data_IF_856121498497
#
_entry.id   IF_856121498497
#
_cell.length_a   1.000
_cell.length_b   1.000
_cell.length_c   1.000
_cell.angle_alpha   90.00
_cell.angle_beta   90.00
_cell.angle_gamma   90.00
#
_symmetry.space_group_name_H-M   'P 1'
#
loop_
_entity.id
_entity.type
_entity.pdbx_description
1 polymer ?
#
# COMPACT_ATOMS: atom_id res chain seq x y z
N UNK A 1 4.88 -0.59 15.96
CA UNK A 1 4.71 0.75 16.09
C UNK A 1 4.60 1.16 14.54
N UNK A 2 3.37 1.73 13.98
CA UNK A 2 2.86 1.98 12.45
C UNK A 2 3.71 3.40 12.30
N UNK A 3 3.60 3.21 10.87
CA UNK A 3 4.51 4.52 10.27
C UNK A 3 3.59 5.44 9.32
N UNK A 4 3.58 6.60 9.51
CA UNK A 4 2.33 7.40 8.55
C UNK A 4 2.26 7.22 7.14
N UNK A 5 3.75 6.69 6.41
CA UNK A 5 3.90 6.12 5.02
C UNK A 5 4.02 4.60 5.00
N UNK A 6 3.70 3.94 4.49
CA UNK A 6 3.79 2.21 4.02
C UNK A 6 3.07 1.53 3.72
N UNK A 7 3.72 -0.14 3.63
CA UNK A 7 2.81 -0.89 3.56
C UNK A 7 1.58 -1.13 4.13
N UNK A 8 0.44 -1.10 3.58
CA UNK A 8 -0.93 -1.20 5.08
C UNK A 8 -0.58 -3.04 5.35
N UNK A 9 -1.18 -3.21 6.83
CA UNK A 9 -0.87 -4.29 7.18
C UNK A 9 -2.03 -5.31 6.86
N UNK A 10 -1.71 -6.49 6.19
CA UNK A 10 -2.76 -7.92 5.69
C UNK A 10 -3.10 -8.59 6.59
N UNK A 11 -3.94 -9.38 6.81
CA UNK A 11 -4.78 -10.56 7.29
C UNK A 11 -3.86 -11.78 7.32
N UNK A 12 -3.57 -13.09 8.18
CA UNK A 12 -2.47 -13.43 8.56
C UNK A 12 -2.99 -14.93 7.28
N UNK A 13 -4.26 -14.83 7.08
CA UNK A 13 -5.01 -15.82 6.52
C UNK A 13 -4.24 -15.85 4.72
N UNK A 14 -4.49 -14.36 4.42
CA UNK A 14 -4.04 -13.72 3.25
C UNK A 14 -2.16 -14.18 3.34
N UNK A 15 -1.70 -13.94 3.94
CA UNK A 15 -0.09 -13.91 4.09
C UNK A 15 0.27 -14.93 3.24
N UNK A 16 -0.19 -16.33 3.81
CA UNK A 16 0.08 -17.48 3.25
C UNK A 16 -0.10 -17.80 2.03
N UNK A 17 -1.04 -17.91 1.62
CA UNK A 17 -1.79 -17.50 -0.35
C UNK A 17 -1.19 -17.05 -1.02
N UNK A 18 -0.60 -15.91 -0.52
CA UNK A 18 0.25 -15.05 -1.48
C UNK A 18 1.81 -15.10 -1.03
N UNK A 19 2.06 -15.53 -0.25
CA UNK A 19 3.50 -15.46 0.13
C UNK A 19 4.16 -16.47 -0.94
N UNK A 20 3.61 -17.89 -1.69
CA UNK A 20 3.62 -18.68 -2.37
C UNK A 20 3.51 -18.18 -3.53
N UNK A 21 2.23 -17.72 -3.98
CA UNK A 21 2.33 -16.49 -5.09
C UNK A 21 2.29 -15.55 -6.09
N UNK A 22 2.95 -15.14 -5.05
CA UNK A 22 3.94 -13.13 -5.04
C UNK A 22 5.42 -13.39 -4.46
N UNK A 23 6.48 -13.41 -5.72
CA UNK A 23 7.43 -13.48 -5.18
C UNK A 23 8.19 -12.25 -5.07
N UNK A 24 9.03 -12.16 -3.41
CA UNK A 24 9.32 -10.78 -2.79
C UNK A 24 7.95 -10.36 -2.12
N UNK A 25 6.78 -11.31 -1.65
CA UNK A 25 5.80 -10.56 -0.59
C UNK A 25 6.11 -10.47 0.58
N UNK A 26 7.28 -11.17 1.27
CA UNK A 26 7.47 -10.84 2.73
C UNK A 26 8.14 -9.79 2.55
N UNK A 27 9.33 -9.07 1.56
CA UNK A 27 9.76 -8.11 1.47
C UNK A 27 8.68 -6.94 2.50
N UNK A 28 7.83 -6.63 2.24
CA UNK A 28 6.86 -5.24 2.79
C UNK A 28 7.00 -6.06 4.33
N UNK A 29 7.19 -7.14 5.11
CA UNK A 29 7.16 -6.70 6.44
C UNK A 29 8.63 -6.61 7.00
N UNK A 30 9.80 -6.13 6.47
CA UNK A 30 10.79 -5.62 6.59
C UNK A 30 10.73 -4.07 7.04
N UNK A 31 9.71 -3.51 6.42
CA UNK A 31 9.24 -2.10 7.18
C UNK A 31 7.95 -2.01 8.00
N UNK A 32 7.37 -0.55 8.55
CA UNK A 32 6.64 -0.61 9.76
C UNK A 32 5.50 -0.34 8.62
N UNK A 33 4.34 -0.99 8.83
CA UNK A 33 3.09 -0.98 8.22
C UNK A 33 2.45 0.49 8.86
N UNK A 34 2.10 1.05 7.07
CA UNK A 34 1.33 2.60 7.16
C UNK A 34 -0.32 2.53 7.18
N UNK A 35 -0.50 3.84 7.76
CA UNK A 35 -1.64 4.21 7.69
C UNK A 35 -2.15 4.79 6.40
N UNK A 36 -1.46 5.20 5.91
CA UNK A 36 -1.54 5.87 4.22
C UNK A 36 -0.06 4.65 3.18
N UNK A 37 -0.08 4.74 1.93
CA UNK A 37 0.82 3.79 1.16
C UNK A 37 0.68 4.25 -0.03
N UNK A 38 1.54 3.98 -1.34
CA UNK A 38 1.91 4.51 -2.76
C UNK A 38 0.95 3.66 -3.16
N UNK A 39 0.51 2.09 -2.88
CA UNK A 39 -0.70 1.52 -3.66
C UNK A 39 -1.93 2.13 -3.03
N UNK A 40 -2.37 2.93 -2.42
CA UNK A 40 -3.29 3.25 -1.65
C UNK A 40 -3.84 4.67 -2.80
N UNK A 41 -2.84 5.36 -2.84
CA UNK A 41 -2.92 6.82 -3.17
C UNK A 41 -3.15 6.30 -4.76
N UNK A 42 -3.00 4.99 -5.64
CA UNK A 42 -3.26 4.61 -6.44
C UNK A 42 -4.30 3.99 -7.10
N UNK A 43 -5.17 3.99 -5.86
CA UNK A 43 -6.58 3.77 -6.37
C UNK A 43 -7.01 1.55 -5.72
N UNK A 44 -5.86 1.09 -5.51
CA UNK A 44 -5.36 0.12 -4.68
C UNK A 44 -6.18 -0.14 -3.47
N UNK A 45 -7.18 1.20 -2.81
CA UNK A 45 -7.17 0.86 -1.33
C UNK A 45 -8.64 0.12 -1.32
N UNK A 46 -8.55 -0.73 -0.19
CA UNK A 46 -9.97 -1.87 0.36
C UNK A 46 -9.09 -2.97 -0.13
N UNK A 47 -10.32 -4.31 0.27
CA UNK A 47 -10.64 -5.49 -0.06
C UNK A 47 -9.75 -5.89 -1.40
N UNK A 48 -8.41 -6.31 -2.29
CA UNK A 48 -8.27 -6.98 -3.63
C UNK A 48 -9.21 -8.40 -3.95
N UNK A 49 -10.20 -8.09 -4.37
CA UNK A 49 -10.87 -9.59 -4.22
C UNK A 49 -10.52 -10.43 -5.63
N UNK A 50 -9.64 -9.91 -6.20
CA UNK A 50 -8.72 -10.70 -7.26
C UNK A 50 -7.68 -10.76 -7.33
N UNK A 51 -6.77 -11.66 -7.68
CA UNK A 51 -5.38 -12.02 -7.88
C UNK A 51 -4.56 -11.44 -8.27
N UNK A 52 -5.09 -10.65 -9.79
CA UNK A 52 -4.35 -9.36 -10.21
C UNK A 52 -4.50 -8.23 -9.69
N UNK A 53 -5.81 -7.73 -8.94
CA UNK A 53 -5.75 -6.54 -7.91
C UNK A 53 -4.59 -6.39 -6.61
N UNK A 54 -4.56 -7.64 -6.31
CA UNK A 54 -3.36 -8.05 -5.15
C UNK A 54 -1.66 -7.87 -5.71
N UNK A 55 -2.14 -8.70 -7.14
CA UNK A 55 -0.51 -8.54 -7.45
C UNK A 55 -0.01 -7.25 -7.94
N UNK A 56 -1.08 -5.90 -8.05
CA UNK A 56 -0.93 -4.86 -8.33
C UNK A 56 -0.43 -4.27 -7.34
N UNK A 57 -1.18 -4.44 -6.42
CA UNK A 57 -0.94 -3.66 -4.98
C UNK A 57 0.78 -4.32 -4.18
N UNK A 58 0.67 -5.27 -4.78
CA UNK A 58 1.92 -5.60 -4.09
C UNK A 58 3.31 -5.02 -4.86
N UNK A 59 3.12 -4.64 -6.25
CA UNK A 59 4.09 -4.19 -7.03
C UNK A 59 4.73 -2.63 -6.54
N UNK A 60 3.03 -2.22 -6.44
CA UNK A 60 3.16 -0.42 -5.23
C UNK A 60 3.73 -0.62 -4.50
N UNK A 61 3.77 -1.51 -3.69
CA UNK A 61 4.53 -1.61 -1.94
C UNK A 61 5.75 -2.17 -2.28
N UNK A 62 6.17 -2.84 -3.02
CA UNK A 62 7.93 -2.96 -3.35
C UNK A 62 8.58 -1.59 -4.55
N UNK A 63 7.62 -0.93 -5.19
CA UNK A 63 8.24 0.01 -5.93
C UNK A 63 8.61 1.07 -5.04
N UNK A 64 7.43 1.32 -3.61
CA UNK A 64 7.69 2.54 -2.68
C UNK A 64 9.06 2.25 -1.94
N UNK A 65 9.65 0.09 -2.16
CA UNK A 65 10.25 0.29 -0.79
C UNK A 65 11.66 0.23 -1.94
N UNK A 66 11.63 0.37 -3.03
CA UNK A 66 12.48 0.23 -3.92
C UNK A 66 12.89 1.95 -3.99
N UNK A 67 12.30 2.81 -4.63
CA UNK A 67 12.33 3.95 -4.57
C UNK A 67 11.95 5.28 -3.42
N UNK A 68 11.96 4.28 -2.07
CA UNK A 68 11.87 5.16 -0.99
C UNK A 68 12.49 6.37 -1.00
N UNK A 69 12.00 7.74 -0.51
CA UNK A 69 12.83 8.44 -0.24
C UNK A 69 11.79 9.61 0.36
N UNK A 70 12.23 10.76 1.01
CA UNK A 70 11.49 11.19 1.98
C UNK A 70 10.46 12.54 1.17
N UNK A 71 10.98 12.91 -0.26
CA UNK A 71 10.20 13.10 -1.36
C UNK A 71 8.71 12.56 -1.85
N UNK A 72 8.99 11.26 -1.77
CA UNK A 72 8.26 10.12 -2.52
C UNK A 72 6.89 10.34 -1.02
N UNK A 73 7.41 10.00 0.26
CA UNK A 73 6.71 10.38 1.17
C UNK A 73 5.13 11.28 1.56
N UNK A 74 6.12 12.96 1.42
CA UNK A 74 5.86 13.50 0.85
C UNK A 74 4.59 13.83 -0.17
N UNK A 75 4.65 13.48 -1.42
CA UNK A 75 3.83 13.71 -2.36
C UNK A 75 2.89 12.40 -2.07
N UNK A 76 2.96 11.23 -1.39
CA UNK A 76 2.00 10.25 -0.96
C UNK A 76 1.06 10.93 0.46
N UNK A 77 1.46 11.89 0.99
CA UNK A 77 0.97 12.85 2.05
C UNK A 77 0.12 13.59 1.22
N UNK A 78 0.66 14.55 0.43
CA UNK A 78 -0.50 15.69 -0.12
C UNK A 78 -1.42 14.84 -1.00
N UNK A 79 -1.43 13.76 -1.95
CA UNK A 79 -2.10 13.14 -2.42
C UNK A 79 -3.45 12.30 -1.96
N UNK A 80 -2.53 11.71 -0.74
CA UNK A 80 -3.59 11.24 0.00
C UNK A 80 -4.72 12.51 0.82
N UNK A 81 -4.12 13.82 1.08
CA UNK A 81 -5.49 14.67 1.48
C UNK A 81 -6.11 15.24 0.09
N UNK A 82 -5.45 15.37 -0.86
CA UNK A 82 -6.33 15.65 -2.21
C UNK A 82 -7.45 14.47 -2.11
N UNK A 83 -7.08 13.14 -2.33
CA UNK A 83 -8.08 12.15 -2.15
C UNK A 83 -9.33 12.51 -1.23
N UNK A 84 -8.85 12.57 -0.07
CA UNK A 84 -9.49 12.37 1.33
C UNK A 84 -10.51 14.02 0.51
N UNK A 85 -10.51 15.01 0.57
CA UNK A 85 -11.06 15.99 0.46
C UNK A 85 -12.12 16.16 -0.89
N UNK A 86 -11.51 15.32 -2.48
CA UNK A 86 -12.49 14.97 -2.97
C UNK A 86 -13.60 14.13 -3.00
N UNK A 87 -13.24 12.87 -1.95
CA UNK A 87 -14.12 11.67 -1.56
C UNK A 87 -14.76 12.60 -0.55
N UNK A 88 -14.88 13.51 0.30
CA UNK A 88 -15.68 14.25 1.26
C UNK A 88 -16.60 15.52 0.34
N UNK A 89 -16.35 15.84 -1.18
CA UNK A 89 -17.27 16.47 -1.89
C UNK A 89 -18.22 15.43 -2.18
N UNK A 90 -18.65 14.33 -1.88
CA UNK A 90 -19.48 13.43 -3.10
C UNK A 90 -20.77 12.82 -1.30
N UNK A 91 -20.54 14.04 0.07
CA UNK A 91 -21.26 13.71 1.02
C UNK A 91 -22.45 14.90 1.24
#
# INVERSE_FOLDING_TARGET
RMSIVGPRPHAVAHNEIYRNLIKGYMIRHKVKPGITGWAQVNGYRGETRTLDKMQARIDHDLDYLRNWSLRLDLHIILKTIMVVSKDRSVY
#
